data_IF_824566147943
#
_entry.id   IF_824566147943
#
_cell.length_a   1.000
_cell.length_b   1.000
_cell.length_c   1.000
_cell.angle_alpha   90.00
_cell.angle_beta   90.00
_cell.angle_gamma   90.00
#
_symmetry.space_group_name_H-M   'P 1'
#
loop_
_entity.id
_entity.type
_entity.pdbx_description
1 polymer ?
#
# COMPACT_ATOMS: atom_id res chain seq x y z
N UNK A 1 63.56 28.53 -70.83
CA UNK A 1 62.31 28.53 -69.99
C UNK A 1 61.01 27.60 -69.44
N UNK A 2 61.60 26.50 -69.29
CA UNK A 2 60.39 25.65 -69.04
C UNK A 2 60.65 24.77 -67.68
N UNK A 3 60.53 25.46 -66.46
CA UNK A 3 60.60 24.60 -65.16
C UNK A 3 60.06 25.30 -64.49
N UNK A 4 58.04 24.98 -64.52
CA UNK A 4 57.65 25.18 -63.45
C UNK A 4 55.75 25.00 -63.51
N UNK A 5 55.88 23.23 -64.07
CA UNK A 5 54.04 22.68 -64.28
C UNK A 5 54.39 21.61 -63.68
N UNK A 6 55.41 21.21 -63.41
CA UNK A 6 55.36 19.68 -62.72
C UNK A 6 55.05 19.41 -61.20
N UNK A 7 55.39 21.03 -60.50
CA UNK A 7 55.08 20.67 -58.83
C UNK A 7 53.41 21.30 -58.65
N UNK A 8 52.63 21.54 -59.55
CA UNK A 8 51.51 21.67 -58.83
C UNK A 8 50.67 20.91 -59.22
N UNK A 9 50.97 19.67 -59.96
CA UNK A 9 50.17 18.47 -60.52
C UNK A 9 50.24 17.93 -59.50
N UNK A 10 51.52 17.43 -59.17
CA UNK A 10 51.63 16.70 -57.87
C UNK A 10 51.47 16.97 -56.53
N UNK A 11 51.00 18.24 -56.01
CA UNK A 11 50.32 18.78 -54.69
C UNK A 11 48.59 18.56 -55.27
N UNK A 12 48.28 18.42 -56.41
CA UNK A 12 46.79 18.64 -56.76
C UNK A 12 46.54 17.04 -56.43
N UNK A 13 47.52 16.42 -56.87
CA UNK A 13 47.02 14.98 -56.26
C UNK A 13 46.98 13.96 -55.17
N UNK A 14 48.07 15.13 -54.31
CA UNK A 14 47.96 14.83 -52.69
C UNK A 14 47.09 15.65 -52.03
N UNK A 15 46.95 17.06 -52.28
CA UNK A 15 45.16 17.21 -51.53
C UNK A 15 44.17 16.01 -51.91
N UNK A 16 43.69 15.83 -52.79
CA UNK A 16 42.87 15.12 -53.62
C UNK A 16 42.32 13.38 -53.08
N UNK A 17 43.77 12.91 -52.77
CA UNK A 17 43.90 11.70 -51.84
C UNK A 17 43.56 12.02 -49.96
N UNK A 18 44.75 12.89 -49.52
CA UNK A 18 43.90 13.24 -48.17
C UNK A 18 42.62 13.52 -47.97
N UNK A 19 41.78 14.38 -48.87
CA UNK A 19 40.58 14.85 -48.59
C UNK A 19 39.32 13.43 -48.61
N UNK A 20 40.04 12.39 -49.81
CA UNK A 20 39.17 10.86 -49.93
C UNK A 20 39.42 10.46 -48.70
N UNK A 21 40.75 10.10 -47.96
CA UNK A 21 40.92 9.49 -46.98
C UNK A 21 39.99 10.05 -45.71
N UNK A 22 39.99 11.40 -46.05
CA UNK A 22 39.39 12.02 -44.58
C UNK A 22 37.59 11.92 -44.80
N UNK A 23 37.61 11.85 -45.99
CA UNK A 23 35.66 11.26 -46.11
C UNK A 23 35.61 10.06 -45.97
N UNK A 24 36.43 9.17 -45.92
CA UNK A 24 36.23 7.95 -45.82
C UNK A 24 36.50 7.62 -44.08
N UNK A 25 37.29 8.32 -43.22
CA UNK A 25 37.39 7.97 -41.98
C UNK A 25 35.98 9.11 -41.56
N UNK A 26 35.67 9.52 -41.84
CA UNK A 26 34.54 10.57 -41.42
C UNK A 26 32.72 9.68 -41.89
N UNK A 27 32.96 8.55 -42.91
CA UNK A 27 31.87 7.53 -43.05
C UNK A 27 32.05 6.02 -41.94
N UNK A 28 33.49 6.15 -41.53
CA UNK A 28 33.65 4.73 -40.99
C UNK A 28 33.23 5.42 -39.19
N UNK A 29 33.33 6.36 -39.28
CA UNK A 29 33.03 7.15 -37.85
C UNK A 29 31.54 7.21 -37.43
N UNK A 30 30.39 6.82 -38.15
CA UNK A 30 29.08 6.69 -37.72
C UNK A 30 28.79 5.21 -37.31
N UNK A 31 29.52 4.30 -36.28
CA UNK A 31 29.08 3.56 -35.80
C UNK A 31 27.68 4.64 -34.91
N UNK A 32 26.39 3.82 -35.53
CA UNK A 32 25.17 4.29 -35.34
C UNK A 32 25.30 3.70 -33.92
N UNK A 33 25.16 4.77 -33.22
CA UNK A 33 24.64 5.09 -31.58
C UNK A 33 23.26 4.29 -31.74
N UNK A 34 23.02 3.37 -31.68
CA UNK A 34 21.89 3.02 -31.45
C UNK A 34 21.11 3.33 -30.49
N UNK A 35 20.08 4.41 -30.26
CA UNK A 35 19.41 5.10 -29.22
C UNK A 35 18.53 4.06 -28.91
N UNK A 36 19.16 3.00 -28.04
CA UNK A 36 18.16 2.05 -27.67
C UNK A 36 16.89 2.45 -26.65
N UNK A 37 16.13 2.28 -27.34
CA UNK A 37 14.26 2.91 -27.11
C UNK A 37 14.36 2.46 -25.28
N UNK A 38 13.99 3.22 -24.62
CA UNK A 38 13.99 2.86 -23.23
C UNK A 38 13.61 1.42 -22.74
N UNK A 39 12.38 1.07 -23.86
CA UNK A 39 11.66 -0.30 -24.22
C UNK A 39 12.57 -1.52 -24.51
N UNK A 40 13.70 -0.96 -25.34
CA UNK A 40 14.89 -1.76 -25.63
C UNK A 40 15.86 -1.92 -24.73
N UNK A 41 15.99 -1.35 -24.04
CA UNK A 41 16.86 -1.25 -22.60
C UNK A 41 16.31 -2.03 -21.97
N UNK A 42 15.26 -1.56 -21.27
CA UNK A 42 14.27 -2.55 -20.22
C UNK A 42 14.63 -4.46 -21.09
N UNK A 43 14.32 -4.20 -21.92
CA UNK A 43 14.42 -5.64 -22.69
C UNK A 43 15.47 -6.49 -22.32
N UNK A 44 16.51 -5.75 -22.64
CA UNK A 44 17.84 -6.30 -22.93
C UNK A 44 17.98 -6.44 -21.08
N UNK A 45 17.51 -5.53 -20.33
CA UNK A 45 17.83 -5.74 -18.77
C UNK A 45 16.51 -6.80 -17.84
N UNK A 46 17.03 -7.94 -19.18
CA UNK A 46 16.50 -9.39 -18.39
C UNK A 46 17.52 -9.72 -17.13
N UNK A 47 16.89 -9.51 -15.93
CA UNK A 47 17.47 -9.39 -14.52
C UNK A 47 17.32 -10.92 -14.42
N UNK A 48 18.44 -11.30 -14.38
CA UNK A 48 18.51 -12.21 -13.62
C UNK A 48 17.90 -12.77 -12.04
N UNK A 49 16.89 -13.71 -12.55
CA UNK A 49 15.93 -14.79 -11.60
C UNK A 49 16.73 -14.78 -10.07
N UNK A 50 16.55 -14.46 -8.76
CA UNK A 50 17.57 -14.75 -7.73
C UNK A 50 16.77 -15.66 -7.10
N UNK A 51 15.10 -16.27 -7.50
CA UNK A 51 14.50 -17.40 -6.82
C UNK A 51 13.81 -17.99 -8.05
N UNK A 52 13.57 -19.23 -7.83
CA UNK A 52 13.05 -20.49 -9.01
C UNK A 52 12.21 -21.33 -7.58
N UNK A 53 11.14 -22.21 -8.54
CA UNK A 53 10.51 -22.95 -7.93
C UNK A 53 11.78 -24.26 -7.68
N UNK A 54 11.35 -24.54 -6.01
CA UNK A 54 10.05 -24.36 -5.42
C UNK A 54 9.91 -23.33 -4.43
N UNK A 55 11.04 -22.43 -4.80
CA UNK A 55 10.72 -21.31 -3.50
C UNK A 55 9.81 -20.42 -3.70
N UNK A 56 9.63 -20.00 -5.19
CA UNK A 56 7.85 -19.59 -5.69
C UNK A 56 7.34 -20.76 -6.49
N UNK A 57 6.28 -20.12 -6.25
CA UNK A 57 4.89 -21.14 -6.93
C UNK A 57 5.49 -21.20 -8.38
N UNK A 58 5.98 -19.96 -9.28
CA UNK A 58 6.03 -20.56 -10.61
C UNK A 58 6.75 -19.72 -11.08
N UNK A 59 7.67 -20.28 -11.57
CA UNK A 59 9.75 -19.88 -12.42
C UNK A 59 8.91 -18.35 -13.04
N UNK A 60 9.95 -17.83 -12.89
CA UNK A 60 9.92 -16.20 -13.51
C UNK A 60 8.41 -15.15 -12.95
N UNK A 61 7.91 -15.95 -12.05
CA UNK A 61 6.85 -14.53 -11.49
C UNK A 61 7.27 -14.63 -10.36
N UNK A 62 6.33 -13.58 -9.50
CA UNK A 62 6.28 -13.24 -7.97
C UNK A 62 4.64 -12.50 -8.00
N UNK A 63 4.18 -13.93 -7.26
CA UNK A 63 2.67 -14.06 -6.99
C UNK A 63 2.83 -13.10 -5.53
N UNK A 64 2.24 -12.03 -5.67
CA UNK A 64 1.64 -11.11 -5.01
C UNK A 64 0.46 -10.51 -4.34
N UNK A 65 0.24 -10.92 -3.09
CA UNK A 65 -1.03 -10.69 -2.69
C UNK A 65 -1.18 -9.32 -2.16
N UNK A 66 -2.31 -8.68 -2.55
CA UNK A 66 -2.59 -7.66 -2.16
C UNK A 66 -3.58 -7.64 -1.20
N UNK A 67 -3.46 -6.73 -0.20
CA UNK A 67 -5.04 -6.69 0.90
C UNK A 67 -5.69 -5.60 0.80
N UNK A 68 -7.08 -5.95 0.49
CA UNK A 68 -8.09 -5.52 -0.56
C UNK A 68 -8.93 -4.60 1.01
N UNK A 69 -8.36 -5.09 2.44
CA UNK A 69 -8.54 -4.11 3.18
C UNK A 69 -7.97 -3.02 3.87
N UNK A 70 -6.57 -2.82 2.88
CA UNK A 70 -5.63 -1.85 2.86
C UNK A 70 -6.43 -0.41 2.40
N UNK A 71 -6.80 -0.39 1.48
CA UNK A 71 -8.01 1.06 0.39
C UNK A 71 -7.08 1.67 0.06
N UNK A 72 -7.26 3.02 0.03
CA UNK A 72 -6.31 4.12 -0.18
C UNK A 72 -5.44 4.74 0.41
N UNK A 73 -4.21 5.32 0.61
CA UNK A 73 -3.79 4.44 -0.64
C UNK A 73 -2.60 3.68 -0.97
N UNK A 74 -2.60 2.72 -0.33
CA UNK A 74 -1.81 1.40 0.10
C UNK A 74 -2.51 0.71 -1.55
N UNK A 75 -3.88 0.49 -1.43
CA UNK A 75 -4.38 -0.32 -2.19
C UNK A 75 -5.68 0.46 -2.86
N UNK A 76 -5.81 0.82 -4.38
CA UNK A 76 -7.13 0.97 -5.07
C UNK A 76 -7.10 0.22 -6.54
N UNK A 77 -8.45 -0.01 -7.08
CA UNK A 77 -8.64 -0.36 -8.33
C UNK A 77 -9.55 0.61 -9.26
N UNK A 78 -9.18 0.45 -9.94
CA UNK A 78 -9.60 1.73 -11.10
C UNK A 78 -9.33 1.31 -12.24
N UNK A 79 -10.68 1.28 -13.16
CA UNK A 79 -10.44 0.91 -14.57
C UNK A 79 -10.38 -0.70 -14.71
N UNK A 80 -10.27 -1.45 -13.76
CA UNK A 80 -10.08 -2.96 -13.56
C UNK A 80 -8.02 -2.91 -13.49
N UNK A 81 -7.40 -2.17 -13.07
CA UNK A 81 -5.88 -2.37 -12.77
C UNK A 81 -5.88 -1.51 -11.12
N UNK A 82 -4.95 -2.92 -10.24
CA UNK A 82 -4.71 -2.20 -9.18
C UNK A 82 -3.57 -1.06 -9.36
N UNK A 83 -3.59 0.00 -8.50
CA UNK A 83 -2.91 1.38 -7.91
C UNK A 83 -2.76 1.44 -7.02
N UNK A 84 -1.77 1.97 -6.09
CA UNK A 84 -1.11 2.22 -4.81
C UNK A 84 0.42 2.48 -4.71
N UNK A 85 0.51 2.59 -3.27
CA UNK A 85 1.63 2.41 -2.52
C UNK A 85 2.35 0.89 -2.88
N UNK A 86 1.35 -0.02 -2.11
CA UNK A 86 1.53 -1.53 -2.30
C UNK A 86 1.83 -2.05 -3.35
N UNK A 87 0.91 -1.79 -4.17
CA UNK A 87 1.33 -2.20 -6.17
C UNK A 87 2.48 -1.82 -6.48
N UNK A 88 2.74 -0.31 -5.89
CA UNK A 88 4.22 -0.15 -6.85
C UNK A 88 5.74 -0.30 -6.10
N UNK A 89 5.59 -0.90 -4.60
CA UNK A 89 6.40 -1.27 -3.83
C UNK A 89 6.37 -2.84 -4.63
N UNK A 90 5.23 -3.66 -4.85
CA UNK A 90 5.51 -5.25 -4.89
C UNK A 90 5.98 -5.10 -6.41
N UNK A 91 5.66 -4.20 -7.47
CA UNK A 91 6.01 -4.32 -8.57
C UNK A 91 7.43 -3.87 -8.40
N UNK A 92 8.21 -3.36 -7.64
CA UNK A 92 9.50 -2.60 -7.41
C UNK A 92 10.41 -4.15 -7.02
N UNK A 93 9.91 -4.61 -6.20
CA UNK A 93 10.41 -6.17 -5.58
C UNK A 93 10.29 -7.25 -6.49
N UNK A 94 9.30 -7.10 -6.99
CA UNK A 94 9.42 -8.49 -8.39
C UNK A 94 10.59 -8.09 -9.40
N UNK A 95 10.85 -6.41 -9.97
CA UNK A 95 12.15 -6.51 -10.47
C UNK A 95 12.73 -6.56 -10.07
N UNK A 96 13.44 -6.05 -9.03
CA UNK A 96 14.49 -6.36 -7.75
C UNK A 96 15.35 -7.77 -7.66
N UNK A 97 13.74 -8.66 -7.50
CA UNK A 97 13.90 -10.30 -7.48
C UNK A 97 14.59 -10.98 -9.13
N UNK A 98 14.40 -9.69 -9.80
CA UNK A 98 14.55 -10.39 -11.63
C UNK A 98 12.95 -11.21 -12.02
N UNK A 99 12.12 -11.09 -11.89
CA UNK A 99 10.22 -11.49 -11.59
C UNK A 99 9.63 -10.88 -12.16
N UNK A 100 8.53 -11.25 -13.10
CA UNK A 100 7.70 -10.73 -13.53
C UNK A 100 6.46 -10.81 -12.05
N UNK A 101 5.61 -9.33 -11.85
CA UNK A 101 4.84 -9.15 -10.52
C UNK A 101 3.07 -9.72 -11.02
N UNK A 102 2.81 -10.32 -10.53
CA UNK A 102 1.56 -11.19 -10.66
C UNK A 102 1.07 -11.14 -9.52
N UNK A 103 -0.19 -9.81 -9.71
CA UNK A 103 -0.75 -9.10 -8.44
C UNK A 103 -2.52 -10.30 -8.07
N UNK A 104 -2.12 -10.52 -7.21
CA UNK A 104 -3.72 -10.90 -6.32
C UNK A 104 -4.19 -10.81 -5.55
N UNK A 105 -5.68 -10.27 -5.55
CA UNK A 105 -6.52 -9.68 -4.44
C UNK A 105 -6.79 -10.85 -3.20
N UNK A 106 -6.71 -10.56 -2.06
CA UNK A 106 -6.38 -11.24 -1.14
C UNK A 106 -7.47 -10.44 0.46
N UNK A 107 -8.22 -10.85 1.16
CA UNK A 107 -9.46 -10.61 2.47
C UNK A 107 -8.39 -10.22 3.24
N UNK A 108 -7.22 -11.67 3.58
CA UNK A 108 -6.43 -12.02 4.31
C UNK A 108 -5.61 -12.73 4.58
N UNK A 109 -4.55 -12.49 5.36
CA UNK A 109 -3.14 -13.31 5.14
C UNK A 109 -3.27 -14.99 4.78
N UNK A 110 -4.68 -15.59 5.82
CA UNK A 110 -4.79 -16.51 5.34
C UNK A 110 -5.75 -17.46 4.22
N UNK A 111 -6.00 -16.31 3.34
CA UNK A 111 -6.49 -16.13 2.09
C UNK A 111 -5.34 -16.06 0.69
N UNK A 112 -4.59 -15.37 1.29
CA UNK A 112 -3.01 -15.42 0.80
C UNK A 112 -2.61 -16.89 0.61
N UNK A 113 -2.54 -17.67 1.82
CA UNK A 113 -1.79 -18.83 2.16
C UNK A 113 -2.65 -19.69 0.95
N UNK A 114 -4.28 -19.51 0.61
CA UNK A 114 -5.29 -20.36 0.44
C UNK A 114 -5.12 -20.14 -1.24
N UNK A 115 -4.68 -19.17 -1.83
CA UNK A 115 -4.75 -18.95 -2.98
C UNK A 115 -2.89 -19.05 -3.72
N UNK A 116 -1.95 -19.15 -2.71
CA UNK A 116 -0.74 -19.59 -2.97
C UNK A 116 -0.23 -18.67 -3.50
N UNK A 117 -0.31 -17.66 -2.64
CA UNK A 117 0.62 -16.44 -3.09
C UNK A 117 2.29 -16.08 -2.68
N UNK A 118 3.42 -16.04 -3.32
CA UNK A 118 4.44 -16.17 -2.85
C UNK A 118 5.09 -14.83 -1.43
N UNK A 119 4.35 -13.84 -1.44
CA UNK A 119 4.44 -13.00 -0.64
C UNK A 119 3.04 -12.06 -0.74
N UNK A 120 2.82 -11.35 0.81
CA UNK A 120 1.70 -10.26 0.92
C UNK A 120 2.05 -8.83 0.99
N UNK A 121 1.83 -7.94 0.52
CA UNK A 121 2.02 -6.56 0.78
C UNK A 121 1.04 -6.04 1.50
N UNK A 122 1.71 -4.90 2.45
CA UNK A 122 0.57 -3.95 3.44
C UNK A 122 0.40 -4.76 4.60
N UNK A 123 1.10 -5.57 4.99
CA UNK A 123 0.79 -6.60 6.44
C UNK A 123 1.16 -5.87 7.53
N UNK A 124 0.88 -5.90 8.51
CA UNK A 124 0.85 -5.08 9.88
C UNK A 124 1.35 -5.83 10.70
N UNK A 125 2.21 -5.97 11.62
CA UNK A 125 3.35 -6.87 12.22
C UNK A 125 2.08 -7.22 13.52
N UNK A 126 1.19 -6.75 13.65
CA UNK A 126 0.49 -7.46 14.20
C UNK A 126 -0.67 -8.15 13.89
N UNK A 127 -1.13 -8.11 12.94
CA UNK A 127 -1.99 -9.07 11.97
C UNK A 127 -1.58 -10.41 11.45
N UNK A 128 -0.38 -10.18 11.25
CA UNK A 128 1.03 -11.03 10.45
C UNK A 128 0.14 -12.82 10.45
N UNK A 129 -0.47 -13.57 11.32
CA UNK A 129 -0.92 -14.83 11.32
C UNK A 129 0.00 -15.47 11.30
N UNK A 130 0.07 -16.20 10.21
CA UNK A 130 1.23 -17.72 10.27
C UNK A 130 2.56 -17.18 8.76
N UNK A 131 2.39 -16.08 8.83
CA UNK A 131 3.80 -14.87 7.83
C UNK A 131 4.06 -14.41 9.01
N UNK A 132 5.48 -14.21 8.56
CA UNK A 132 6.50 -13.15 8.69
C UNK A 132 6.87 -11.78 8.36
N UNK A 133 6.50 -11.25 8.72
CA UNK A 133 7.05 -9.59 7.94
C UNK A 133 8.49 -9.32 8.10
N UNK A 134 8.86 -9.52 6.86
CA UNK A 134 10.64 -9.52 6.84
C UNK A 134 10.80 -8.31 6.53
N UNK A 135 10.28 -7.22 5.84
CA UNK A 135 10.45 -5.86 5.53
C UNK A 135 9.47 -5.06 6.02
N UNK A 136 9.84 -3.63 6.33
CA UNK A 136 8.67 -2.64 6.74
C UNK A 136 8.97 -1.66 6.01
N UNK A 137 8.07 -1.17 5.43
CA UNK A 137 8.43 -0.21 4.23
C UNK A 137 7.08 1.05 4.36
N UNK A 138 5.98 1.05 5.25
CA UNK A 138 5.21 1.75 5.52
C UNK A 138 5.19 1.79 7.11
N UNK A 139 4.24 2.77 7.86
CA UNK A 139 3.99 2.65 9.26
C UNK A 139 2.56 3.81 8.90
N UNK A 140 1.65 2.87 10.16
CA UNK A 140 0.02 2.90 10.36
C UNK A 140 0.03 3.23 11.73
N UNK A 141 -0.95 4.23 11.76
CA UNK A 141 -1.38 5.19 13.45
C UNK A 141 -2.39 6.01 12.68
N UNK A 142 -3.35 6.50 13.99
CA UNK A 142 -4.07 7.39 13.45
C UNK A 142 -3.62 9.10 13.99
N UNK A 143 -4.05 9.48 12.90
CA UNK A 143 -3.42 10.93 13.14
C UNK A 143 -4.39 11.75 12.92
N UNK A 144 -4.30 12.79 14.13
CA UNK A 144 -4.77 14.15 13.70
C UNK A 144 -4.48 15.31 12.66
N UNK A 145 -5.14 15.57 11.60
CA UNK A 145 -5.16 16.34 10.39
C UNK A 145 -6.08 17.76 11.36
N UNK A 146 -5.09 18.82 11.10
CA UNK A 146 -5.62 20.55 11.08
C UNK A 146 -5.44 21.25 9.66
N UNK A 147 -6.03 22.06 9.08
CA UNK A 147 -5.91 23.30 8.20
C UNK A 147 -4.29 23.66 8.16
N UNK A 148 -3.73 24.07 7.02
CA UNK A 148 -2.36 24.67 7.25
C UNK A 148 -1.37 23.85 7.20
N UNK A 149 -0.22 24.21 7.20
CA UNK A 149 0.93 23.51 6.91
C UNK A 149 1.68 22.62 8.42
N UNK A 150 1.42 21.36 8.11
CA UNK A 150 2.71 20.76 9.09
C UNK A 150 3.37 21.53 10.09
N UNK A 151 2.97 21.23 11.69
CA UNK A 151 3.46 22.25 12.57
C UNK A 151 5.03 21.47 12.52
N UNK A 152 5.94 22.08 12.78
CA UNK A 152 7.17 21.52 13.57
C UNK A 152 7.45 21.02 14.66
N UNK A 153 6.58 21.20 15.80
CA UNK A 153 6.57 20.34 16.49
C UNK A 153 4.92 19.24 16.70
N UNK A 154 4.27 18.28 17.03
CA UNK A 154 3.09 17.50 17.18
C UNK A 154 2.26 18.94 18.31
N UNK A 155 1.38 18.99 17.91
CA UNK A 155 0.02 19.43 18.79
C UNK A 155 0.20 18.74 20.11
N UNK A 156 -0.54 19.67 21.13
CA UNK A 156 -0.45 19.07 22.97
C UNK A 156 -2.38 18.98 22.55
N UNK A 157 -2.39 17.38 23.56
CA UNK A 157 -3.52 17.08 24.16
C UNK A 157 -4.73 18.39 24.60
N UNK A 158 -4.07 19.32 24.58
CA UNK A 158 -4.63 20.92 25.54
C UNK A 158 -5.13 21.99 24.08
N UNK A 159 -4.45 21.38 23.21
CA UNK A 159 -4.81 22.27 22.02
C UNK A 159 -6.21 21.64 21.02
N UNK A 160 -6.53 20.28 21.88
CA UNK A 160 -7.66 19.61 21.02
C UNK A 160 -8.73 20.10 22.14
N UNK A 161 -8.56 19.65 23.38
CA UNK A 161 -9.62 20.61 24.35
C UNK A 161 -10.38 21.79 24.06
N UNK A 162 -11.57 21.43 24.02
CA UNK A 162 -12.97 21.92 23.93
C UNK A 162 -13.31 22.35 22.04
N UNK A 163 -12.45 22.32 21.67
CA UNK A 163 -12.55 21.66 19.83
C UNK A 163 -13.79 20.74 19.14
N UNK A 164 -13.95 20.69 17.96
CA UNK A 164 -15.22 20.25 17.21
C UNK A 164 -14.21 19.35 16.39
N UNK A 165 -13.67 18.19 16.34
CA UNK A 165 -13.40 16.64 15.65
C UNK A 165 -14.30 16.06 15.29
N UNK A 166 -13.83 16.07 13.74
CA UNK A 166 -14.66 15.17 12.68
C UNK A 166 -13.96 14.04 12.89
N UNK A 167 -14.97 12.95 12.38
CA UNK A 167 -14.38 11.42 12.27
C UNK A 167 -15.25 10.55 11.47
N UNK A 168 -14.87 9.85 10.82
CA UNK A 168 -16.17 8.60 9.80
C UNK A 168 -16.80 8.19 11.41
N UNK A 169 -18.09 7.82 11.43
CA UNK A 169 -18.93 7.21 12.31
C UNK A 169 -18.00 5.39 11.81
N UNK A 170 -18.25 5.23 13.23
CA UNK A 170 -18.07 3.67 13.37
C UNK A 170 -16.49 3.29 13.02
N UNK A 171 -16.13 3.52 12.52
CA UNK A 171 -14.44 3.80 12.51
C UNK A 171 -13.17 3.45 13.95
N UNK A 172 -12.86 2.96 13.63
CA UNK A 172 -11.20 2.37 14.62
C UNK A 172 -11.27 3.67 15.35
N UNK A 173 -10.27 4.90 14.39
CA UNK A 173 -10.57 6.22 14.60
C UNK A 173 -11.36 6.93 15.48
N UNK A 174 -12.93 6.62 15.22
CA UNK A 174 -13.57 7.11 16.43
C UNK A 174 -14.12 6.80 17.62
N UNK A 175 -13.11 5.50 18.00
CA UNK A 175 -13.45 4.97 18.88
C UNK A 175 -12.14 4.79 19.71
N UNK A 176 -11.25 5.04 19.28
CA UNK A 176 -10.13 5.59 19.83
C UNK A 176 -10.15 6.76 20.24
N UNK A 177 -11.03 7.83 20.11
CA UNK A 177 -10.94 9.25 20.47
C UNK A 177 -12.33 9.07 20.93
N UNK A 178 -13.35 8.39 21.56
CA UNK A 178 -13.88 8.16 22.28
C UNK A 178 -13.49 7.42 23.80
N UNK A 179 -12.12 6.73 23.34
CA UNK A 179 -11.65 5.93 24.80
C UNK A 179 -10.36 6.63 25.36
N UNK A 180 -10.18 7.84 24.58
CA UNK A 180 -9.53 9.19 24.97
C UNK A 180 -9.87 9.63 26.02
N UNK A 181 -9.13 10.85 26.53
CA UNK A 181 -9.45 11.60 27.90
C UNK A 181 -9.83 12.92 26.89
N UNK A 182 -9.44 13.19 26.34
CA UNK A 182 -9.76 14.54 25.19
C UNK A 182 -10.98 14.77 25.33
N UNK A 183 -11.05 16.01 26.01
CA UNK A 183 -12.12 16.63 26.18
C UNK A 183 -12.66 17.54 24.65
N UNK A 184 -12.95 16.81 23.87
CA UNK A 184 -13.47 17.32 22.58
C UNK A 184 -15.11 16.71 22.06
N UNK A 185 -15.64 17.45 20.79
CA UNK A 185 -16.66 17.69 20.80
C UNK A 185 -16.40 16.65 19.23
N UNK A 186 -17.09 15.55 19.57
CA UNK A 186 -16.62 14.48 18.31
C UNK A 186 -18.19 14.57 17.03
N UNK A 187 -17.77 15.03 16.23
CA UNK A 187 -18.82 15.11 14.94
C UNK A 187 -18.46 14.12 14.05
N UNK A 188 -19.54 13.01 13.79
CA UNK A 188 -19.58 11.98 13.30
C UNK A 188 -20.32 11.91 11.79
N UNK A 189 -19.26 11.84 10.34
CA UNK A 189 -19.63 11.72 8.73
C UNK A 189 -19.62 10.39 8.38
N UNK A 190 -20.27 9.91 7.64
CA UNK A 190 -20.71 8.88 6.44
C UNK A 190 -19.23 8.48 5.86
N UNK A 191 -18.58 9.42 5.52
CA UNK A 191 -16.94 8.90 4.74
C UNK A 191 -16.11 10.13 5.18
N UNK A 192 -15.26 9.61 5.00
CA UNK A 192 -13.46 10.21 5.44
C UNK A 192 -13.46 11.87 4.89
N UNK A 193 -13.55 11.61 3.05
CA UNK A 193 -13.98 12.70 2.65
C UNK A 193 -14.73 13.59 3.01
N UNK A 194 -15.89 14.08 3.39
CA UNK A 194 -17.05 14.52 3.47
C UNK A 194 -16.44 14.87 4.79
N UNK A 195 -15.48 14.22 6.21
CA UNK A 195 -15.14 14.76 7.24
C UNK A 195 -13.70 15.57 7.00
N UNK A 196 -12.71 15.73 6.04
CA UNK A 196 -12.30 16.41 5.28
C UNK A 196 -12.73 17.96 4.51
N UNK A 197 -13.89 17.73 4.34
CA UNK A 197 -14.61 18.28 3.65
C UNK A 197 -15.15 19.79 4.66
N UNK A 198 -15.63 19.20 5.66
CA UNK A 198 -15.50 19.60 6.85
C UNK A 198 -14.64 20.67 7.53
N UNK A 199 -13.62 19.87 7.25
CA UNK A 199 -12.35 20.93 7.96
C UNK A 199 -11.76 21.52 7.40
N UNK A 200 -11.66 21.38 5.76
CA UNK A 200 -11.94 22.78 4.51
C UNK A 200 -12.46 23.84 4.90
N UNK A 201 -13.96 23.70 5.31
CA UNK A 201 -15.20 24.63 5.50
C UNK A 201 -14.64 24.98 6.75
N UNK A 202 -14.18 24.67 7.72
CA UNK A 202 -13.97 25.07 9.07
C UNK A 202 -15.33 25.36 9.97
N UNK A 203 -16.10 23.89 9.44
CA UNK A 203 -17.07 23.20 10.05
C UNK A 203 -16.88 22.36 11.28
N UNK A 204 -15.45 21.74 11.18
CA UNK A 204 -14.54 21.17 12.48
C UNK A 204 -12.89 21.73 12.36
N UNK A 205 -12.48 21.40 13.47
CA UNK A 205 -11.52 21.92 14.13
C UNK A 205 -10.24 21.11 13.40
N UNK A 206 -10.45 19.92 13.59
CA UNK A 206 -9.32 18.86 13.56
C UNK A 206 -10.39 17.86 12.65
N UNK A 207 -9.61 16.71 12.11
CA UNK A 207 -10.26 15.33 11.85
C UNK A 207 -9.34 14.39 12.61
N UNK A 208 -9.79 13.54 12.78
CA UNK A 208 -9.05 12.01 13.39
C UNK A 208 -9.32 10.88 12.38
N UNK A 209 -8.33 10.57 11.54
CA UNK A 209 -8.61 9.10 10.73
C UNK A 209 -7.31 8.24 10.84
N UNK A 210 -6.54 7.08 10.14
CA UNK A 210 -5.69 6.29 9.98
C UNK A 210 -4.96 7.54 9.26
N UNK A 211 -4.01 7.60 9.42
CA UNK A 211 -2.84 8.52 9.32
C UNK A 211 -2.14 8.28 7.57
N UNK A 212 -2.70 7.53 6.83
CA UNK A 212 -1.84 7.02 5.67
C UNK A 212 -3.24 7.30 4.41
N UNK A 213 -4.60 6.96 4.74
CA UNK A 213 -6.20 7.22 4.52
C UNK A 213 -6.04 9.19 3.97
N UNK A 214 -5.78 9.87 5.92
CA UNK A 214 -5.95 10.74 6.12
C UNK A 214 -4.63 11.66 5.38
N UNK A 215 -3.56 11.63 5.60
CA UNK A 215 -2.65 12.31 4.61
C UNK A 215 -3.08 12.20 3.21
N UNK A 216 -3.64 11.01 2.24
CA UNK A 216 -4.04 11.39 0.59
C UNK A 216 -5.33 11.85 0.68
N UNK A 217 -5.86 12.18 2.09
CA UNK A 217 -7.01 13.24 1.39
C UNK A 217 -6.44 14.74 1.98
N UNK A 218 -5.87 15.00 2.81
CA UNK A 218 -5.43 15.86 3.13
C UNK A 218 -4.03 16.26 1.98
N UNK A 219 -2.82 15.57 1.54
CA UNK A 219 -3.04 15.89 0.02
C UNK A 219 -3.65 16.02 -1.56
N UNK A 220 -5.22 15.60 -1.00
CA UNK A 220 -5.71 15.95 -2.40
C UNK A 220 -6.80 16.80 -2.45
N UNK A 221 -6.90 17.52 -1.02
CA UNK A 221 -7.63 18.65 -1.15
C UNK A 221 -6.88 19.88 -0.35
N UNK A 222 -5.33 19.72 -0.37
CA UNK A 222 -4.43 20.74 -0.34
C UNK A 222 -4.97 21.78 0.91
N UNK A 223 -3.83 22.51 1.63
CA UNK A 223 -3.81 23.19 2.92
C UNK A 223 -4.57 22.93 4.21
N UNK A 224 -4.02 21.41 3.98
CA UNK A 224 -4.31 20.35 5.11
C UNK A 224 -3.03 19.58 5.78
N UNK A 225 -2.67 19.39 6.91
CA UNK A 225 -2.12 18.69 7.25
C UNK A 225 -1.57 17.90 8.59
N UNK A 226 -1.00 16.43 8.68
CA UNK A 226 -0.80 15.96 9.63
C UNK A 226 -0.16 17.01 11.08
N UNK A 227 -1.33 16.52 11.48
CA UNK A 227 -0.80 17.77 12.94
C UNK A 227 -0.26 16.95 14.22
N UNK A 228 -0.58 15.45 14.22
CA UNK A 228 -0.15 14.93 15.46
C UNK A 228 -0.41 13.42 15.24
N UNK A 229 -0.25 12.62 16.02
CA UNK A 229 -0.49 10.94 16.22
C UNK A 229 -0.78 10.72 17.47
N UNK A 230 -2.54 10.01 16.93
CA UNK A 230 -3.06 9.84 19.04
C UNK A 230 -2.20 8.49 19.29
N UNK A 231 -1.67 7.78 18.19
CA UNK A 231 -1.48 6.12 19.24
C UNK A 231 0.27 6.24 18.35
N UNK A 232 1.06 5.40 19.26
CA UNK A 232 2.23 4.63 18.87
C UNK A 232 2.04 4.34 17.52
N UNK A 233 3.00 4.15 16.33
CA UNK A 233 2.76 4.06 15.20
C UNK A 233 3.14 2.41 15.19
N UNK A 234 2.38 1.31 14.43
CA UNK A 234 2.92 0.02 13.66
C UNK A 234 3.48 -0.11 12.48
N UNK A 235 4.09 -1.10 12.21
CA UNK A 235 4.92 -1.15 11.11
C UNK A 235 4.53 -1.75 9.88
N UNK A 236 4.29 -1.83 8.55
CA UNK A 236 3.79 -2.50 7.26
C UNK A 236 4.88 -2.62 6.98
N UNK A 237 4.49 -3.84 6.40
CA UNK A 237 5.62 -4.64 5.72
C UNK A 237 5.07 -5.54 4.52
N UNK A 238 5.93 -6.65 4.41
CA UNK A 238 5.80 -7.99 3.32
C UNK A 238 5.45 -9.05 3.81
N UNK A 239 4.34 -9.96 4.06
CA UNK A 239 4.41 -11.10 4.51
C UNK A 239 5.07 -12.02 3.87
N UNK A 240 6.04 -13.35 4.15
CA UNK A 240 6.44 -14.18 3.62
C UNK A 240 5.82 -15.18 4.34
N UNK A 241 5.47 -16.46 4.18
CA UNK A 241 5.22 -17.89 4.80
C UNK A 241 6.59 -17.93 5.76
N UNK A 242 6.11 -18.00 7.13
CA UNK A 242 7.20 -18.72 7.87
C UNK A 242 8.01 -19.70 8.01
N UNK A 243 7.50 -20.52 6.67
CA UNK A 243 8.06 -22.11 6.43
C UNK A 243 8.55 -21.92 5.28
N UNK A 244 8.84 -20.52 4.34
CA UNK A 244 9.58 -20.37 3.08
C UNK A 244 10.93 -19.24 4.04
N UNK A 245 12.20 -19.71 4.51
CA UNK A 245 13.05 -18.98 4.81
C UNK A 245 13.87 -18.73 3.50
N UNK A 246 13.72 -18.94 2.85
CA UNK A 246 15.17 -18.87 1.14
C UNK A 246 14.20 -17.45 0.69
N UNK A 247 12.84 -17.70 0.80
CA UNK A 247 12.84 -16.35 0.13
C UNK A 247 12.69 -15.19 1.05
N UNK A 248 12.19 -15.05 2.57
CA UNK A 248 12.38 -14.54 3.27
C UNK A 248 13.58 -13.42 3.25
N UNK A 249 14.89 -13.87 3.30
CA UNK A 249 15.76 -13.54 3.12
C UNK A 249 16.07 -12.55 1.60
N UNK A 250 15.62 -13.47 0.66
CA UNK A 250 15.81 -12.71 -0.64
C UNK A 250 15.03 -11.60 -0.87
N UNK A 251 13.21 -11.55 -0.26
CA UNK A 251 12.51 -10.17 0.19
C UNK A 251 13.16 -9.31 0.79
N UNK A 252 13.77 -9.71 2.34
CA UNK A 252 14.49 -8.31 3.02
C UNK A 252 15.39 -8.01 2.09
N UNK A 253 16.63 -8.43 1.73
CA UNK A 253 17.37 -7.76 1.15
C UNK A 253 16.60 -6.96 -0.40
N UNK A 254 16.02 -7.44 -0.82
CA UNK A 254 15.52 -6.78 -1.87
C UNK A 254 14.72 -5.30 -1.46
N UNK A 255 13.96 -5.48 -0.20
CA UNK A 255 13.28 -4.37 0.41
C UNK A 255 14.20 -3.19 1.19
N UNK A 256 15.06 -4.30 1.89
CA UNK A 256 15.87 -3.05 2.40
C UNK A 256 16.77 -2.21 0.86
N UNK A 257 17.06 -2.48 0.23
CA UNK A 257 17.73 -1.86 -0.63
C UNK A 257 16.45 -0.78 -1.56
N UNK A 258 15.66 -1.08 -2.12
CA UNK A 258 14.07 -0.41 -2.11
C UNK A 258 13.89 0.52 -1.34
N UNK A 259 13.80 0.26 0.26
CA UNK A 259 13.47 1.40 0.95
C UNK A 259 15.09 2.51 1.22
N UNK A 260 15.86 1.65 0.82
CA UNK A 260 17.28 2.58 1.28
C UNK A 260 17.42 3.73 0.41
N UNK A 261 16.79 2.78 -1.31
CA UNK A 261 17.29 3.57 -2.24
C UNK A 261 16.03 4.87 -2.38
N UNK A 262 15.32 4.27 -1.77
CA UNK A 262 14.30 6.04 -1.81
C UNK A 262 12.83 5.88 -2.94
N UNK A 263 12.85 4.71 -3.33
CA UNK A 263 11.63 4.26 -4.20
C UNK A 263 10.46 4.30 -3.57
N UNK A 264 10.58 3.40 -2.28
CA UNK A 264 9.49 3.75 -1.01
C UNK A 264 8.81 4.95 -1.18
N UNK A 265 9.69 6.06 -0.46
CA UNK A 265 9.59 7.21 -0.42
C UNK A 265 9.16 7.80 -1.75
N UNK A 266 9.51 7.61 -2.77
CA UNK A 266 9.07 8.25 -3.93
C UNK A 266 7.86 7.55 -4.09
N UNK A 267 7.35 6.54 -3.83
CA UNK A 267 6.02 6.07 -4.15
C UNK A 267 4.85 6.32 -3.43
N UNK A 268 5.14 6.75 -1.52
CA UNK A 268 4.84 7.34 -0.94
C UNK A 268 4.47 8.88 -0.51
N UNK A 269 5.13 9.46 -1.64
CA UNK A 269 5.10 10.70 -2.14
C UNK A 269 4.09 11.37 -3.41
N UNK A 270 3.64 10.63 -3.79
CA UNK A 270 2.92 10.31 -4.66
C UNK A 270 1.64 10.43 -4.41
N UNK A 271 1.32 9.94 -3.35
CA UNK A 271 -0.19 9.41 -2.75
C UNK A 271 -0.45 10.57 -1.49
N UNK A 272 0.44 10.93 -0.56
CA UNK A 272 0.29 10.72 0.39
C UNK A 272 0.97 12.72 0.63
N UNK A 273 1.67 13.35 -0.63
CA UNK A 273 2.21 14.45 -0.73
C UNK A 273 3.84 14.62 0.18
N UNK A 274 3.90 15.57 1.36
CA UNK A 274 4.91 15.83 1.85
C UNK A 274 4.82 15.56 3.29
N UNK A 275 3.63 14.95 3.55
CA UNK A 275 3.38 13.99 4.87
C UNK A 275 4.47 13.45 5.43
N UNK A 276 5.14 13.98 6.72
CA UNK A 276 6.84 12.53 7.31
C UNK A 276 6.39 11.90 7.85
N UNK A 277 7.23 10.63 7.93
CA UNK A 277 7.27 9.21 7.95
C UNK A 277 6.40 9.69 9.64
N UNK A 278 6.30 8.52 9.94
CA UNK A 278 5.13 8.23 11.06
C UNK A 278 5.77 7.95 12.26
N UNK A 279 6.61 8.58 13.09
CA UNK A 279 7.41 8.15 14.27
C UNK A 279 6.81 8.86 15.50
N UNK A 280 7.28 7.85 16.19
CA UNK A 280 7.17 7.94 17.83
C UNK A 280 7.12 9.25 17.93
N UNK A 281 7.90 10.42 17.69
CA UNK A 281 7.94 11.83 17.88
C UNK A 281 6.82 12.57 17.50
N UNK A 282 6.00 11.83 16.61
CA UNK A 282 5.11 13.26 16.31
C UNK A 282 3.77 12.47 17.14
N UNK A 283 3.74 11.89 18.00
CA UNK A 283 2.66 11.51 19.34
C UNK A 283 2.37 12.93 20.20
N UNK A 284 0.93 12.90 19.99
CA UNK A 284 0.81 13.97 20.46
C UNK A 284 0.75 13.96 22.56
N UNK A 285 1.13 14.17 23.25
CA UNK A 285 1.91 14.18 24.22
C UNK A 285 0.57 14.75 25.08
N UNK A 286 0.21 14.25 26.79
CA UNK A 286 -0.51 14.27 27.52
C UNK A 286 -2.33 13.68 26.74
N UNK A 287 -2.44 12.41 26.35
CA UNK A 287 -3.26 11.85 25.77
C UNK A 287 -3.16 10.66 26.20
N UNK A 288 -4.18 9.92 27.14
CA UNK A 288 -4.48 8.98 28.09
C UNK A 288 -5.78 8.12 27.33
N UNK A 289 -5.44 6.75 27.49
CA UNK A 289 -6.85 5.92 27.17
C UNK A 289 -7.42 5.02 28.14
N UNK A 290 -8.45 5.12 28.37
CA UNK A 290 -9.26 4.28 29.85
C UNK A 290 -9.51 2.80 28.74
N UNK A 291 -8.84 1.86 29.11
CA UNK A 291 -9.67 0.69 29.02
C UNK A 291 -11.09 0.48 29.21
N UNK A 292 -12.12 1.00 28.25
CA UNK A 292 -13.33 0.65 28.90
C UNK A 292 -13.48 -0.91 29.20
N UNK A 293 -13.65 -1.35 30.45
CA UNK A 293 -14.22 -3.00 30.77
C UNK A 293 -14.94 -3.48 29.99
N UNK A 294 -14.74 -4.17 29.03
CA UNK A 294 -15.30 -4.97 28.01
C UNK A 294 -16.07 -5.96 29.46
N UNK A 295 -17.04 -5.61 29.62
CA UNK A 295 -18.30 -6.26 30.81
C UNK A 295 -17.96 -7.64 31.12
N UNK A 296 -17.45 -7.37 32.60
CA UNK A 296 -17.13 -9.13 33.05
C UNK A 296 -17.89 -10.28 32.24
N UNK A 297 -17.12 -11.14 31.95
CA UNK A 297 -17.61 -12.02 31.68
C UNK A 297 -19.06 -12.68 32.94
N UNK A 298 -19.90 -12.60 32.15
CA UNK A 298 -20.82 -13.36 33.05
C UNK A 298 -20.68 -14.60 34.08
N UNK A 299 -20.31 -15.30 34.95
CA UNK A 299 -19.65 -16.16 35.31
C UNK A 299 -20.51 -17.49 34.92
N UNK A 300 -20.45 -18.05 34.58
CA UNK A 300 -20.99 -19.34 33.81
C UNK A 300 -20.68 -20.20 35.50
N UNK A 301 -21.30 -20.28 36.17
CA UNK A 301 -21.92 -21.13 37.45
C UNK A 301 -21.83 -22.15 36.94
N UNK A 302 -20.97 -22.93 36.60
CA UNK A 302 -21.11 -24.13 36.66
C UNK A 302 -21.28 -25.46 38.31
N UNK A 303 -22.75 -24.82 38.66
CA UNK A 303 -23.23 -25.59 39.54
C UNK A 303 -22.83 -27.22 39.62
N UNK A 304 -21.69 -27.64 40.04
CA UNK A 304 -21.95 -29.26 40.78
C UNK A 304 -22.87 -29.45 41.80
N UNK A 305 -24.26 -29.69 41.28
CA UNK A 305 -25.25 -29.99 41.85
C UNK A 305 -25.69 -31.51 41.78
N UNK A 306 -25.26 -32.49 41.97
CA UNK A 306 -25.86 -34.00 42.57
C UNK A 306 -27.26 -34.44 43.21
N UNK A 307 -28.45 -34.27 42.11
CA UNK A 307 -29.36 -34.78 42.52
C UNK A 307 -30.45 -35.31 41.44
N UNK A 308 -30.33 -36.33 41.82
CA UNK A 308 -31.61 -37.77 41.38
C UNK A 308 -32.76 -36.80 41.14
N UNK A 309 -33.33 -36.83 40.00
CA UNK A 309 -34.85 -37.39 40.14
C UNK A 309 -35.30 -37.17 38.27
N UNK A 310 -35.67 -38.46 38.08
CA UNK A 310 -36.76 -38.54 36.59
C UNK A 310 -37.71 -37.46 36.72
N UNK A 311 -38.32 -36.82 35.50
CA UNK A 311 -39.65 -36.93 34.89
C UNK A 311 -39.82 -36.55 33.54
N UNK A 312 -40.28 -37.20 32.22
CA UNK A 312 -39.75 -37.19 30.92
C UNK A 312 -40.81 -35.50 30.87
N UNK A 313 -40.32 -34.50 29.57
CA UNK A 313 -41.17 -34.15 28.89
C UNK A 313 -40.51 -34.22 27.46
N UNK A 314 -41.95 -34.71 26.41
CA UNK A 314 -41.52 -34.81 24.68
C UNK A 314 -41.06 -33.81 24.26
N UNK A 315 -39.95 -34.26 23.06
CA UNK A 315 -40.04 -33.49 22.14
C UNK A 315 -40.80 -33.82 20.83
N UNK A 316 -41.03 -33.03 20.34
CA UNK A 316 -42.21 -33.07 19.00
C UNK A 316 -41.21 -32.71 18.10
N UNK A 317 -40.54 -33.85 17.54
CA UNK A 317 -40.36 -34.10 15.85
C UNK A 317 -40.55 -33.28 15.18
N UNK A 318 -40.07 -32.88 13.76
CA UNK A 318 -40.45 -33.23 12.46
C UNK A 318 -41.63 -32.57 11.68
N UNK A 319 -41.34 -31.23 10.73
CA UNK A 319 -42.31 -31.26 9.48
C UNK A 319 -41.42 -30.90 8.44
N UNK A 320 -41.20 -31.99 7.45
CA UNK A 320 -40.69 -31.83 6.47
C UNK A 320 -41.93 -31.43 5.73
N UNK A 321 -41.97 -30.24 4.60
CA UNK A 321 -43.21 -30.18 3.85
C UNK A 321 -42.47 -30.02 2.29
N UNK A 322 -42.35 -31.00 1.56
CA UNK A 322 -42.16 -31.38 0.12
C UNK A 322 -43.34 -30.74 -0.74
N UNK A 323 -43.32 -29.86 -1.95
CA UNK A 323 -44.31 -29.26 -2.23
C UNK A 323 -44.05 -28.67 -3.51
N UNK A 324 -43.32 -29.41 -5.37
CA UNK A 324 -43.65 -29.04 -6.01
C UNK A 324 -44.77 -28.69 -6.39
N UNK A 325 -44.71 -27.39 -7.30
CA UNK A 325 -45.67 -27.11 -8.20
C UNK A 325 -45.49 -25.62 -9.46
N UNK A 326 -45.31 -26.22 -10.99
CA UNK A 326 -44.94 -25.69 -11.89
C UNK A 326 -46.59 -24.66 -12.11
N UNK A 327 -45.96 -23.76 -12.56
CA UNK A 327 -47.14 -22.48 -12.92
C UNK A 327 -46.50 -21.49 -14.53
N UNK A 328 -46.14 -21.73 -15.74
CA UNK A 328 -45.86 -20.72 -16.56
C UNK A 328 -47.30 -20.06 -17.26
N UNK A 329 -46.47 -18.72 -17.85
CA UNK A 329 -47.21 -17.86 -18.44
C UNK A 329 -47.03 -16.56 -18.47
N UNK A 330 -47.29 -15.64 -19.36
CA UNK A 330 -46.79 -14.98 -20.02
C UNK A 330 -46.08 -13.88 -20.83
N UNK A 331 -45.28 -13.54 -21.74
CA UNK A 331 -45.13 -12.76 -22.31
C UNK A 331 -46.62 -12.02 -22.48
N UNK A 332 -45.67 -10.22 -22.13
CA UNK A 332 -46.51 -9.38 -23.17
C UNK A 332 -45.30 -8.27 -23.71
N UNK A 333 -44.85 -7.84 -24.40
CA UNK A 333 -44.21 -6.95 -25.55
C UNK A 333 -45.38 -5.57 -25.33
N UNK A 334 -44.80 -4.90 -25.30
CA UNK A 334 -44.96 -3.08 -25.77
C UNK A 334 -44.20 -2.31 -25.23
N UNK A 335 -43.84 -1.38 -26.54
CA UNK A 335 -43.40 0.17 -26.35
C UNK A 335 -41.42 0.29 -26.27
#
# INVERSE_FOLDING_TARGET
MACNNQSRSWLRTIGAAVLAICALIVLAGCSAVTLTTVQEADAQRKLEAQVSSPTIVEDGKLRIGLLTSNGVPELVEAGGAYEGIDVTAGAALAQALGLEAVFVPVESTADATAQNVDVVMGVDSSTAGDMVVVSTYLESATGVFARGDSPEVPIAATDLGGTTVGVQTNSLSAHLLDESDLLVTQKGYDTLDEAFEALRDGSVDYVVSPALPGGYLAHRFGDMSLAGLLDVPSTIGVGVSAANTELQEKVQAAMDSLVSGGVIAVARSQWVGSMPALTADLQIKGVTFTEKDEGTPVPTDVGTGNGADSDGISVPSSGAMDGSTAGSNAVTDIG
#
